data_IF_681495309402
#
_entry.id   IF_681495309402
#
_cell.length_a   1.000
_cell.length_b   1.000
_cell.length_c   1.000
_cell.angle_alpha   90.00
_cell.angle_beta   90.00
_cell.angle_gamma   90.00
#
_symmetry.space_group_name_H-M   'P 1'
#
loop_
_entity.id
_entity.type
_entity.pdbx_description
1 polymer ?
#
# COMPACT_ATOMS: atom_id res chain seq x y z
N UNK A 1 4.94 21.09 31.01
CA UNK A 1 4.12 22.09 30.12
C UNK A 1 5.11 22.76 29.11
N UNK A 2 5.95 23.55 29.86
CA UNK A 2 6.88 24.33 29.02
C UNK A 2 8.13 23.60 28.54
N UNK A 3 8.58 22.64 29.31
CA UNK A 3 9.43 21.70 28.50
C UNK A 3 9.54 20.98 26.92
N UNK A 4 8.12 20.69 26.83
CA UNK A 4 7.94 19.75 25.80
C UNK A 4 7.37 20.80 24.97
N UNK A 5 6.68 22.41 25.10
CA UNK A 5 6.78 23.13 24.10
C UNK A 5 8.27 23.66 23.57
N UNK A 6 9.37 23.43 24.57
CA UNK A 6 10.77 24.20 23.97
C UNK A 6 11.11 22.78 22.87
N UNK A 7 11.31 21.62 23.61
CA UNK A 7 11.54 20.54 22.72
C UNK A 7 11.13 20.41 21.69
N UNK A 8 9.43 20.96 21.02
CA UNK A 8 9.19 21.08 19.54
C UNK A 8 9.63 22.48 18.89
N UNK A 9 10.35 23.39 19.93
CA UNK A 9 10.21 24.77 19.03
C UNK A 9 12.06 24.76 18.86
N UNK A 10 12.39 23.35 19.24
CA UNK A 10 13.95 23.00 19.33
C UNK A 10 14.16 22.34 17.92
N UNK A 11 13.04 21.55 18.00
CA UNK A 11 12.81 20.31 16.67
C UNK A 11 12.70 21.10 15.31
N UNK A 12 11.24 22.06 15.47
CA UNK A 12 11.47 22.90 14.27
C UNK A 12 12.52 23.97 14.03
N UNK A 13 13.24 24.45 14.90
CA UNK A 13 14.75 25.36 14.57
C UNK A 13 16.05 24.70 15.37
N UNK A 14 16.28 23.15 14.38
CA UNK A 14 18.02 22.94 15.03
C UNK A 14 18.89 23.57 14.55
N UNK A 15 19.77 24.08 15.41
CA UNK A 15 20.83 24.35 15.29
C UNK A 15 21.55 24.14 13.96
N UNK A 16 21.83 22.58 13.80
CA UNK A 16 22.43 22.44 12.40
C UNK A 16 20.86 21.85 11.68
N UNK A 17 20.93 22.14 10.64
CA UNK A 17 19.78 21.01 9.41
C UNK A 17 20.89 19.74 8.98
N UNK A 18 20.70 19.06 9.75
CA UNK A 18 21.16 17.64 9.20
C UNK A 18 20.15 17.37 7.69
N UNK A 19 20.89 17.89 6.87
CA UNK A 19 20.32 17.24 5.28
C UNK A 19 19.41 16.16 5.64
N UNK A 20 18.13 16.55 5.17
CA UNK A 20 17.42 14.98 5.27
C UNK A 20 17.73 14.01 4.87
N UNK A 21 18.44 14.13 3.68
CA UNK A 21 19.80 13.35 3.07
C UNK A 21 20.88 13.71 3.42
N UNK A 22 21.67 13.10 3.81
CA UNK A 22 23.15 13.33 4.39
C UNK A 22 24.14 13.29 3.24
N UNK A 23 25.31 14.67 3.59
CA UNK A 23 26.15 15.13 2.77
C UNK A 23 26.05 14.23 0.89
N UNK A 24 24.96 15.05 0.29
CA UNK A 24 24.18 14.54 -1.15
C UNK A 24 25.95 14.55 -2.27
N UNK A 25 26.04 13.80 -2.40
CA UNK A 25 27.41 13.85 -3.23
C UNK A 25 26.73 14.69 -4.72
N UNK A 26 27.86 15.76 -4.68
CA UNK A 26 27.16 16.37 -6.01
C UNK A 26 26.60 15.23 -7.26
N UNK A 27 25.30 15.41 -7.55
CA UNK A 27 25.22 14.41 -8.80
C UNK A 27 26.08 15.09 -10.00
N UNK A 28 26.25 14.33 -11.07
CA UNK A 28 26.81 14.64 -12.16
C UNK A 28 26.09 15.79 -12.89
N UNK A 29 27.24 16.64 -13.58
CA UNK A 29 26.53 18.15 -14.29
C UNK A 29 25.24 17.78 -14.88
N UNK A 30 24.54 16.82 -15.17
CA UNK A 30 23.04 16.67 -15.45
C UNK A 30 21.96 16.90 -14.43
N UNK A 31 21.24 17.55 -15.02
CA UNK A 31 20.30 18.39 -14.04
C UNK A 31 19.01 17.19 -13.73
N UNK A 32 18.87 16.71 -12.43
CA UNK A 32 18.01 15.89 -12.96
C UNK A 32 16.41 16.18 -12.64
N UNK A 33 15.71 15.76 -14.07
CA UNK A 33 13.73 15.90 -13.90
C UNK A 33 13.12 15.46 -13.27
N UNK A 34 12.08 15.87 -12.91
CA UNK A 34 10.85 15.44 -12.40
C UNK A 34 9.68 15.71 -13.11
N UNK A 35 8.73 14.53 -13.52
CA UNK A 35 7.79 14.74 -13.62
C UNK A 35 6.60 13.91 -12.46
N UNK A 36 5.20 14.46 -12.42
CA UNK A 36 4.20 14.42 -11.60
C UNK A 36 2.86 14.25 -13.02
N UNK A 37 2.93 12.84 -12.82
CA UNK A 37 1.25 12.83 -13.91
C UNK A 37 0.11 12.04 -13.12
N UNK A 38 -1.14 12.44 -13.18
CA UNK A 38 -2.41 11.60 -11.90
C UNK A 38 -2.62 11.06 -13.24
N UNK A 39 -2.55 9.70 -12.27
CA UNK A 39 -2.86 8.03 -12.70
C UNK A 39 -3.36 7.11 -12.23
N UNK A 40 -4.44 6.15 -12.51
CA UNK A 40 -4.92 5.03 -11.79
C UNK A 40 -3.30 3.81 -11.71
N UNK A 41 -2.98 3.58 -10.18
CA UNK A 41 -1.97 2.50 -10.53
C UNK A 41 -2.50 1.49 -11.00
N UNK A 42 -3.31 0.86 -11.08
CA UNK A 42 -4.30 0.16 -11.57
C UNK A 42 -4.26 -0.34 -13.67
N UNK A 43 -3.97 1.16 -14.27
CA UNK A 43 -4.00 1.45 -15.20
C UNK A 43 -3.30 2.86 -15.36
N UNK A 44 -1.77 2.83 -15.58
CA UNK A 44 -0.96 3.75 -16.10
C UNK A 44 -0.19 3.72 -17.05
N UNK A 45 0.43 2.50 -17.20
CA UNK A 45 1.26 2.34 -18.43
C UNK A 45 0.96 2.82 -19.55
N UNK A 46 0.05 3.18 -19.65
CA UNK A 46 -0.57 3.58 -21.40
C UNK A 46 -0.06 3.51 -22.70
N UNK A 47 0.85 4.39 -22.98
CA UNK A 47 2.29 3.92 -23.74
C UNK A 47 3.75 4.16 -23.43
N UNK A 48 3.81 3.60 -21.91
CA UNK A 48 5.06 3.81 -20.97
C UNK A 48 5.30 2.18 -20.55
N UNK A 49 5.97 1.86 -21.42
CA UNK A 49 6.74 0.40 -21.19
C UNK A 49 8.30 0.65 -20.81
N UNK A 50 8.81 -0.02 -20.24
CA UNK A 50 10.44 -0.49 -20.15
C UNK A 50 11.37 1.18 -19.62
N UNK A 51 10.54 2.04 -18.93
CA UNK A 51 11.23 3.22 -18.48
C UNK A 51 11.59 3.20 -16.68
N UNK A 52 11.44 2.61 -16.47
CA UNK A 52 12.07 2.70 -14.90
C UNK A 52 12.83 1.72 -14.45
N UNK A 53 13.85 1.86 -13.87
CA UNK A 53 15.03 1.19 -13.46
C UNK A 53 14.77 0.80 -12.06
N UNK A 54 13.84 1.42 -10.66
CA UNK A 54 13.70 1.32 -9.77
C UNK A 54 12.53 2.02 -9.21
N UNK A 55 11.50 1.54 -9.24
CA UNK A 55 10.17 1.57 -8.31
C UNK A 55 10.46 1.62 -6.70
N UNK A 56 10.25 2.38 -6.43
CA UNK A 56 10.13 3.00 -4.65
C UNK A 56 8.24 3.37 -4.19
N UNK A 57 7.69 2.34 -3.77
CA UNK A 57 6.16 2.46 -3.79
C UNK A 57 5.70 2.02 -2.06
N UNK A 58 4.49 2.50 -1.94
CA UNK A 58 4.15 2.61 -0.46
C UNK A 58 2.35 2.56 -0.97
N UNK A 59 2.00 1.08 -1.32
CA UNK A 59 0.13 1.76 -2.01
C UNK A 59 -1.07 1.72 -0.70
N UNK A 60 -1.57 1.76 -0.86
CA UNK A 60 -3.15 1.42 0.27
C UNK A 60 -2.48 0.53 1.10
N UNK A 61 -2.62 0.11 2.30
CA UNK A 61 -2.55 -1.18 2.81
C UNK A 61 -4.01 -1.84 3.26
N UNK A 62 -3.69 -2.85 2.82
CA UNK A 62 -5.51 -3.51 3.39
C UNK A 62 -5.79 -3.62 4.78
N UNK A 63 -6.49 -2.15 5.17
CA UNK A 63 -6.45 -1.73 6.30
C UNK A 63 -8.31 -1.72 6.17
N UNK A 64 -8.31 -0.06 7.08
CA UNK A 64 -9.76 -0.23 7.62
C UNK A 64 -9.89 1.90 7.22
N UNK A 65 -9.08 2.37 6.82
CA UNK A 65 -8.52 3.41 6.66
C UNK A 65 -9.10 3.68 5.39
N UNK A 66 -10.17 4.95 5.20
CA UNK A 66 -10.94 5.06 3.92
C UNK A 66 -10.24 6.79 3.96
N UNK A 67 -9.42 6.64 3.12
CA UNK A 67 -8.89 7.56 2.59
C UNK A 67 -9.57 9.72 2.01
N UNK A 68 -10.45 8.68 1.74
CA UNK A 68 -11.67 9.64 1.11
C UNK A 68 -12.54 10.47 2.10
N UNK A 69 -12.83 9.66 3.08
CA UNK A 69 -13.35 9.94 4.24
C UNK A 69 -12.19 10.69 5.18
N UNK A 70 -10.94 10.41 5.30
CA UNK A 70 -10.19 11.17 6.03
C UNK A 70 -10.06 12.31 5.52
N UNK A 71 -9.83 12.79 4.08
CA UNK A 71 -9.09 13.73 3.86
C UNK A 71 -10.72 14.73 2.71
N UNK A 72 -11.69 14.31 3.81
CA UNK A 72 -13.13 15.15 2.95
C UNK A 72 -13.39 16.09 2.71
N UNK A 73 -12.98 16.86 4.11
CA UNK A 73 -13.18 18.41 4.26
C UNK A 73 -12.06 18.74 2.69
N UNK A 74 -10.65 18.69 2.30
CA UNK A 74 -9.91 19.09 1.38
C UNK A 74 -10.36 18.07 -0.04
N UNK A 75 -10.81 17.55 -0.20
CA UNK A 75 -11.59 17.23 -1.03
C UNK A 75 -12.83 18.13 -1.06
N UNK A 76 -14.02 17.82 -0.65
CA UNK A 76 -14.72 19.27 -0.74
C UNK A 76 -14.18 20.47 -1.05
N UNK A 77 -13.34 21.02 -0.56
CA UNK A 77 -12.63 22.43 -0.10
C UNK A 77 -12.21 22.52 -2.15
N UNK A 78 -11.18 22.10 -2.81
CA UNK A 78 -10.43 21.92 -3.88
C UNK A 78 -10.90 20.78 -5.12
N UNK A 79 -11.63 19.84 -4.68
CA UNK A 79 -11.46 18.83 -5.86
C UNK A 79 -13.26 18.16 -6.45
N UNK A 80 -13.98 18.50 -4.87
CA UNK A 80 -15.22 17.62 -5.63
C UNK A 80 -16.19 19.09 -5.33
N UNK A 81 -17.25 19.18 -6.11
CA UNK A 81 -18.13 19.88 -6.18
C UNK A 81 -19.52 19.39 -5.82
N UNK A 82 -19.71 18.39 -5.43
CA UNK A 82 -20.65 18.05 -4.77
C UNK A 82 -20.16 16.69 -4.25
N UNK A 83 -21.29 16.06 -3.79
CA UNK A 83 -21.41 14.77 -3.03
C UNK A 83 -21.43 13.81 -3.80
N UNK A 84 -22.03 13.52 -4.84
CA UNK A 84 -21.76 12.79 -6.07
C UNK A 84 -20.26 12.55 -6.87
N UNK A 85 -19.82 13.50 -6.75
CA UNK A 85 -17.96 13.44 -6.96
C UNK A 85 -17.40 12.96 -5.73
N UNK A 86 -17.70 13.48 -4.82
CA UNK A 86 -16.50 12.96 -3.56
C UNK A 86 -17.25 11.58 -3.47
N UNK A 87 -18.17 10.80 -4.05
CA UNK A 87 -18.92 9.36 -3.76
C UNK A 87 -18.14 8.59 -4.65
N UNK A 88 -17.65 9.40 -5.89
CA UNK A 88 -17.17 8.46 -7.32
C UNK A 88 -15.67 8.55 -7.01
N UNK A 89 -15.08 9.19 -6.17
CA UNK A 89 -13.67 9.73 -5.68
C UNK A 89 -13.14 8.56 -5.02
N UNK A 90 -14.20 8.10 -3.91
CA UNK A 90 -14.00 7.14 -2.43
C UNK A 90 -14.26 5.96 -3.66
N UNK A 91 -15.40 5.45 -4.84
CA UNK A 91 -15.32 4.56 -5.33
C UNK A 91 -14.03 4.18 -6.83
N UNK A 92 -13.62 5.00 -6.88
CA UNK A 92 -11.93 5.20 -7.75
C UNK A 92 -10.61 4.48 -6.81
N UNK A 93 -11.02 4.45 -6.09
CA UNK A 93 -9.63 4.04 -5.10
C UNK A 93 -9.37 2.74 -5.15
N UNK A 94 -8.29 2.38 -4.78
CA UNK A 94 -8.07 0.77 -4.27
C UNK A 94 -8.61 0.53 -2.87
N UNK A 95 -9.44 -0.89 -3.25
CA UNK A 95 -10.10 -1.58 -2.48
C UNK A 95 -8.97 -2.04 -1.21
N UNK A 96 -9.00 -1.25 -0.44
CA UNK A 96 -8.27 -1.24 0.82
C UNK A 96 -8.96 -1.07 2.14
N UNK A 97 -10.71 -1.04 2.15
CA UNK A 97 -11.31 -0.60 3.49
C UNK A 97 -12.57 -1.28 3.22
N UNK A 98 -13.29 -1.42 4.19
CA UNK A 98 -14.49 -1.88 4.11
C UNK A 98 -15.18 -1.63 3.50
N UNK A 99 -16.07 -0.45 2.81
CA UNK A 99 -16.62 0.34 2.25
C UNK A 99 -16.19 -0.06 0.78
N UNK A 100 -15.17 -0.71 0.25
CA UNK A 100 -15.56 -0.86 -1.23
C UNK A 100 -16.05 -1.54 -1.70
N UNK A 101 -16.30 -0.92 -2.67
CA UNK A 101 -17.10 -1.74 -3.51
C UNK A 101 -16.56 -3.48 -3.88
N UNK A 102 -17.35 -4.14 -4.54
CA UNK A 102 -17.38 -5.96 -5.30
C UNK A 102 -15.96 -5.31 -5.55
N UNK A 103 -14.96 -6.21 -6.33
CA UNK A 103 -14.34 -6.55 -7.15
C UNK A 103 -14.89 -6.58 -8.58
N UNK A 104 -14.12 -6.14 -9.82
CA UNK A 104 -15.14 -6.02 -11.01
C UNK A 104 -14.36 -7.74 -11.60
N UNK A 105 -13.34 -8.63 -11.04
CA UNK A 105 -12.81 -9.92 -11.36
C UNK A 105 -12.85 -10.30 -10.11
N UNK A 106 -12.52 -11.96 -10.50
CA UNK A 106 -11.74 -12.54 -9.54
C UNK A 106 -10.84 -13.89 -10.48
N UNK A 107 -9.85 -13.06 -10.68
CA UNK A 107 -8.81 -13.40 -11.58
C UNK A 107 -7.89 -14.09 -10.53
N UNK A 108 -8.15 -13.49 -8.94
CA UNK A 108 -6.80 -13.66 -7.91
C UNK A 108 -7.54 -15.27 -7.18
N UNK A 109 -6.44 -16.37 -7.46
CA UNK A 109 -7.27 -17.83 -7.22
C UNK A 109 -5.95 -18.62 -6.34
N UNK A 110 -5.12 -17.74 -5.47
CA UNK A 110 -3.63 -17.97 -4.50
C UNK A 110 -4.19 -19.21 -3.49
N UNK A 111 -3.96 -20.48 -3.29
CA UNK A 111 -4.32 -21.11 -2.18
C UNK A 111 -4.03 -20.46 -0.57
N UNK A 112 -3.39 -19.87 -0.21
CA UNK A 112 -3.16 -18.69 0.31
C UNK A 112 -4.25 -18.24 0.96
N UNK A 113 -4.96 -17.30 -0.07
CA UNK A 113 -5.78 -16.28 -0.32
C UNK A 113 -7.01 -17.25 0.17
N UNK A 114 -7.23 -18.02 -0.41
CA UNK A 114 -8.37 -18.74 -0.51
C UNK A 114 -8.86 -19.03 1.11
N UNK A 115 -7.78 -19.92 1.89
CA UNK A 115 -7.74 -20.36 2.86
C UNK A 115 -7.92 -19.26 4.10
N UNK A 116 -7.73 -17.47 3.54
CA UNK A 116 -7.67 -17.10 4.99
C UNK A 116 -9.39 -16.63 4.39
N UNK A 117 -9.15 -16.57 3.05
CA UNK A 117 -10.75 -15.92 3.25
C UNK A 117 -12.20 -17.47 3.51
N UNK A 118 -11.68 -18.16 3.49
CA UNK A 118 -12.32 -19.81 3.86
C UNK A 118 -12.34 -19.52 5.78
N UNK A 119 -11.05 -19.47 6.34
CA UNK A 119 -11.42 -19.36 7.94
C UNK A 119 -11.94 -17.80 8.45
N UNK A 120 -12.11 -17.05 7.58
CA UNK A 120 -13.02 -15.83 7.98
C UNK A 120 -14.91 -16.48 7.41
N UNK A 121 -14.96 -17.17 6.43
CA UNK A 121 -16.50 -17.98 6.46
C UNK A 121 -17.26 -18.48 7.15
N UNK A 122 -18.65 -17.91 7.76
CA UNK A 122 -19.30 -18.31 9.04
C UNK A 122 -18.67 -17.96 9.91
N UNK A 123 -18.01 -17.19 10.60
CA UNK A 123 -17.14 -16.32 11.68
C UNK A 123 -18.49 -15.30 11.66
N UNK A 124 -18.76 -14.47 12.72
CA UNK A 124 -19.54 -13.95 13.16
C UNK A 124 -18.42 -12.59 13.67
N UNK A 125 -17.90 -11.99 12.18
CA UNK A 125 -17.88 -11.12 12.10
C UNK A 125 -17.82 -10.00 12.30
N UNK A 126 -17.11 -8.47 12.42
CA UNK A 126 -17.84 -7.48 13.36
C UNK A 126 -17.90 -6.26 11.74
N UNK A 127 -17.96 -6.98 10.65
CA UNK A 127 -18.55 -6.32 9.74
C UNK A 127 -18.67 -7.51 8.75
N UNK A 128 -19.43 -7.67 8.13
CA UNK A 128 -19.85 -9.39 6.85
C UNK A 128 -19.08 -8.79 5.41
N UNK A 129 -18.64 -7.53 5.58
CA UNK A 129 -17.88 -7.02 4.08
C UNK A 129 -16.46 -7.70 4.14
N UNK A 130 -15.52 -7.74 5.07
CA UNK A 130 -14.32 -7.95 5.36
C UNK A 130 -14.07 -8.88 4.36
N UNK A 131 -14.06 -10.25 4.09
CA UNK A 131 -13.93 -11.25 2.74
C UNK A 131 -14.31 -10.50 1.61
N UNK A 132 -14.92 -9.94 1.23
CA UNK A 132 -15.06 -8.90 -0.16
C UNK A 132 -14.20 -7.93 0.24
N UNK A 133 -13.98 -7.13 0.95
CA UNK A 133 -12.71 -5.80 1.05
C UNK A 133 -11.09 -6.61 1.08
N UNK A 134 -11.57 -7.83 1.55
CA UNK A 134 -9.51 -8.78 1.35
C UNK A 134 -9.30 -9.16 -0.14
N UNK A 135 -10.38 -9.30 -0.34
CA UNK A 135 -10.67 -9.82 -1.91
C UNK A 135 -10.70 -8.99 -2.75
N UNK A 136 -11.00 -7.79 -2.91
CA UNK A 136 -10.89 -6.53 -3.62
C UNK A 136 -9.46 -6.02 -3.78
N UNK A 137 -9.10 -6.32 -2.40
CA UNK A 137 -7.49 -5.52 -2.77
C UNK A 137 -6.58 -6.53 -3.04
N UNK A 138 -6.52 -7.96 -3.10
CA UNK A 138 -5.60 -8.44 -4.23
C UNK A 138 -6.01 -8.93 -5.45
N UNK A 139 -7.12 -8.27 -5.94
CA UNK A 139 -7.65 -8.27 -7.51
C UNK A 139 -7.24 -7.10 -8.07
N UNK A 140 -7.25 -5.67 -6.91
CA UNK A 140 -6.66 -4.39 -7.33
C UNK A 140 -4.85 -4.45 -7.26
N UNK A 141 -4.61 -4.67 -6.22
CA UNK A 141 -3.36 -5.21 -6.46
C UNK A 141 -2.62 -6.08 -7.29
N UNK A 142 -3.44 -7.23 -8.10
CA UNK A 142 -2.90 -7.67 -9.34
C UNK A 142 -2.59 -6.74 -9.89
N UNK A 143 -3.69 -5.86 -10.92
CA UNK A 143 -3.95 -5.36 -12.20
C UNK A 143 -2.74 -4.36 -11.87
N UNK A 144 -2.37 -3.69 -10.71
CA UNK A 144 -1.53 -2.44 -10.17
C UNK A 144 -0.08 -3.12 -10.45
N UNK A 145 0.39 -4.41 -9.58
CA UNK A 145 1.24 -5.36 -10.12
C UNK A 145 1.67 -5.51 -11.54
N UNK A 146 0.61 -5.78 -12.19
CA UNK A 146 1.22 -6.07 -13.77
C UNK A 146 1.55 -4.91 -14.50
N UNK A 147 1.07 -3.29 -14.14
CA UNK A 147 1.22 -2.63 -14.74
C UNK A 147 2.62 -1.96 -14.51
N UNK A 148 3.07 -2.44 -12.88
CA UNK A 148 4.50 -1.73 -12.45
C UNK A 148 5.60 -3.05 -13.43
N UNK A 149 4.96 -4.34 -13.99
CA UNK A 149 6.14 -5.23 -14.14
C UNK A 149 6.31 -4.36 -15.66
N UNK A 150 5.24 -4.12 -16.55
CA UNK A 150 5.04 -3.44 -18.09
C UNK A 150 6.40 -1.99 -18.04
N UNK A 151 5.84 -1.61 -16.68
CA UNK A 151 7.00 -0.06 -16.75
C UNK A 151 8.43 -0.25 -16.13
N UNK A 152 8.33 -1.53 -15.74
CA UNK A 152 10.06 -1.54 -15.65
C UNK A 152 10.42 -2.05 -16.31
N UNK A 153 12.03 -1.76 -16.98
CA UNK A 153 13.45 -2.34 -17.68
C UNK A 153 13.24 -3.44 -17.23
N UNK A 154 14.28 -4.62 -18.55
CA UNK A 154 14.96 -5.58 -18.11
C UNK A 154 16.30 -5.41 -17.14
N UNK A 155 15.87 -6.37 -15.62
CA UNK A 155 16.46 -6.44 -14.63
C UNK A 155 16.32 -5.29 -13.44
N UNK A 156 15.17 -4.33 -13.65
CA UNK A 156 14.53 -3.17 -13.05
C UNK A 156 14.22 -4.09 -11.34
N UNK A 157 14.41 -3.38 -10.57
CA UNK A 157 13.74 -3.42 -9.19
C UNK A 157 12.72 -2.90 -8.23
N UNK A 158 11.60 -3.75 -7.78
CA UNK A 158 10.72 -2.95 -7.31
C UNK A 158 11.18 -2.94 -5.61
N UNK A 159 11.06 -1.79 -4.92
CA UNK A 159 10.74 -1.69 -3.02
C UNK A 159 9.27 -1.73 -3.30
N UNK A 160 8.68 -2.35 -2.63
CA UNK A 160 6.97 -2.36 -2.20
C UNK A 160 6.88 -2.30 -0.37
N UNK A 161 6.98 -1.70 -0.19
CA UNK A 161 6.73 -1.15 1.19
C UNK A 161 5.27 -1.37 1.75
N UNK A 162 4.97 -2.70 2.64
CA UNK A 162 3.54 -2.65 2.68
C UNK A 162 3.35 -3.55 4.38
N UNK A 163 2.04 -3.70 5.09
CA UNK A 163 1.77 -4.32 6.29
C UNK A 163 1.04 -5.39 5.94
N UNK A 164 1.59 -6.69 6.71
CA UNK A 164 0.67 -7.72 7.02
C UNK A 164 -0.87 -6.81 7.86
N UNK A 165 -2.07 -7.55 7.95
CA UNK A 165 -2.97 -7.23 8.49
C UNK A 165 -3.46 -8.14 9.27
N UNK A 166 -4.44 -7.82 10.20
CA UNK A 166 -5.69 -8.85 10.84
C UNK A 166 -6.78 -8.57 11.45
N UNK A 167 -7.66 -9.68 10.67
CA UNK A 167 -8.81 -9.71 11.04
C UNK A 167 -9.55 -10.58 11.82
N UNK A 168 -11.11 -9.97 12.71
CA UNK A 168 -11.27 -11.30 13.63
C UNK A 168 -10.10 -12.53 13.87
N UNK A 169 -9.12 -11.77 14.65
CA UNK A 169 -7.83 -13.19 14.76
C UNK A 169 -6.54 -13.64 13.79
N UNK A 170 -7.42 -13.41 12.28
CA UNK A 170 -7.05 -14.34 11.15
C UNK A 170 -5.60 -13.53 10.63
N UNK A 171 -4.75 -13.88 10.75
CA UNK A 171 -3.81 -13.12 10.41
C UNK A 171 -3.33 -12.77 8.19
N UNK A 172 -3.18 -12.18 7.84
CA UNK A 172 -3.15 -11.63 6.05
C UNK A 172 -1.77 -11.75 6.29
N UNK A 173 -1.06 -12.52 5.58
CA UNK A 173 0.17 -12.17 4.81
C UNK A 173 0.05 -11.62 3.92
N UNK A 174 0.13 -10.52 3.97
CA UNK A 174 -0.03 -9.60 2.57
C UNK A 174 0.88 -9.10 2.14
N UNK A 175 2.76 -9.34 2.64
CA UNK A 175 3.46 -9.32 1.92
C UNK A 175 4.06 -10.92 1.13
N UNK A 176 3.87 -11.97 1.33
CA UNK A 176 3.81 -13.05 0.90
C UNK A 176 2.96 -13.31 -0.51
N UNK A 177 1.47 -13.10 -0.60
CA UNK A 177 0.29 -12.95 -1.14
C UNK A 177 0.95 -11.89 -2.36
N UNK A 178 1.56 -10.49 -2.29
CA UNK A 178 1.78 -9.84 -3.31
C UNK A 178 2.95 -10.29 -3.58
N UNK A 179 3.97 -10.95 -3.17
CA UNK A 179 5.05 -11.33 -3.39
C UNK A 179 4.89 -12.77 -4.83
N UNK A 180 3.65 -13.18 -4.15
CA UNK A 180 3.38 -14.63 -5.12
C UNK A 180 2.61 -14.20 -6.35
N UNK A 181 1.70 -12.62 -6.50
CA UNK A 181 1.41 -12.02 -7.44
C UNK A 181 1.99 -11.72 -8.43
N UNK A 182 3.53 -11.02 -7.67
CA UNK A 182 4.77 -10.43 -8.18
C UNK A 182 5.22 -11.15 -9.45
N UNK A 183 5.29 -12.74 -8.80
CA UNK A 183 5.82 -13.68 -9.39
C UNK A 183 5.13 -14.03 -10.54
N UNK A 184 3.98 -14.55 -10.57
CA UNK A 184 2.89 -14.37 -11.65
C UNK A 184 2.96 -13.60 -12.70
N UNK A 185 3.46 -11.91 -12.16
CA UNK A 185 3.52 -11.45 -13.27
C UNK A 185 5.01 -11.32 -13.92
N UNK A 186 5.89 -11.98 -13.31
CA UNK A 186 6.85 -12.30 -14.35
C UNK A 186 8.18 -11.89 -13.54
N UNK A 187 7.60 -11.32 -11.95
CA UNK A 187 9.15 -10.88 -10.89
C UNK A 187 9.88 -12.02 -10.46
N UNK A 188 11.17 -11.90 -10.17
CA UNK A 188 11.82 -12.71 -9.08
C UNK A 188 11.74 -11.96 -7.74
N UNK A 189 11.11 -12.85 -6.92
CA UNK A 189 11.46 -12.10 -5.45
C UNK A 189 12.77 -12.28 -5.16
N UNK A 190 13.74 -11.32 -4.84
CA UNK A 190 14.26 -11.05 -4.22
C UNK A 190 14.70 -11.46 -2.59
N UNK A 191 13.98 -10.95 -2.32
CA UNK A 191 14.34 -10.66 -0.50
C UNK A 191 12.58 -9.73 -0.49
N UNK A 192 12.27 -10.31 1.02
CA UNK A 192 11.42 -9.91 2.13
C UNK A 192 11.84 -9.13 3.20
N UNK A 193 11.88 -7.93 3.52
CA UNK A 193 13.09 -6.87 4.82
C UNK A 193 11.47 -6.57 5.61
N UNK A 194 12.20 -7.19 6.91
CA UNK A 194 11.03 -6.72 7.99
C UNK A 194 11.56 -5.46 8.43
N UNK A 195 10.85 -4.59 8.30
CA UNK A 195 11.14 -3.33 8.50
C UNK A 195 10.77 -2.62 9.80
N UNK A 196 9.76 -2.97 10.56
CA UNK A 196 9.14 -2.76 12.17
C UNK A 196 8.25 -4.31 11.92
N UNK A 197 7.54 -4.58 13.55
CA UNK A 197 6.96 -4.73 14.26
C UNK A 197 5.54 -3.62 14.97
N UNK A 198 4.30 -4.29 14.32
CA UNK A 198 3.07 -3.30 14.74
C UNK A 198 2.36 -3.98 15.49
N UNK A 199 1.78 -3.37 16.72
CA UNK A 199 0.52 -3.93 17.48
C UNK A 199 -0.38 -4.10 16.28
N UNK A 200 -1.57 -4.74 17.15
CA UNK A 200 -2.90 -5.08 16.56
C UNK A 200 -3.41 -4.31 17.55
N UNK A 201 -5.13 -4.08 16.89
CA UNK A 201 -5.81 -2.78 17.33
C UNK A 201 -6.54 -3.28 18.48
N UNK A 202 -6.61 -2.60 19.79
CA UNK A 202 -7.32 -2.66 21.10
C UNK A 202 -8.07 -3.76 21.45
N UNK A 203 -9.19 -3.71 20.61
CA UNK A 203 -9.97 -5.20 20.56
C UNK A 203 -9.76 -5.95 19.90
N UNK A 204 -8.60 -6.23 18.82
CA UNK A 204 -8.62 -7.55 19.07
C UNK A 204 -7.57 -8.03 19.80
N UNK A 205 -6.39 -7.03 20.36
CA UNK A 205 -5.76 -7.48 21.79
C UNK A 205 -6.77 -8.21 23.07
N UNK A 206 -7.56 -7.42 23.24
CA UNK A 206 -8.01 -8.05 23.79
C UNK A 206 -9.20 -9.48 23.60
N UNK A 207 -9.43 -10.13 22.76
CA UNK A 207 -10.46 -10.93 22.39
C UNK A 207 -9.64 -12.06 20.97
N UNK A 208 -8.26 -11.78 21.15
CA UNK A 208 -7.50 -12.64 20.19
C UNK A 208 -5.67 -12.32 20.62
N UNK A 209 -5.39 -11.54 21.51
CA UNK A 209 -3.91 -11.74 22.32
C UNK A 209 -3.03 -10.46 21.57
N UNK A 210 -2.07 -10.29 21.79
CA UNK A 210 -1.26 -9.45 21.48
C UNK A 210 -0.16 -10.04 20.45
N UNK A 211 -0.67 -10.39 19.43
CA UNK A 211 0.45 -10.97 18.61
C UNK A 211 0.74 -9.70 17.17
N UNK A 212 2.07 -9.54 17.20
CA UNK A 212 2.30 -8.22 16.51
C UNK A 212 2.14 -8.84 15.06
N UNK A 213 1.96 -7.92 13.98
CA UNK A 213 1.69 -7.54 12.65
C UNK A 213 3.36 -7.00 12.34
N UNK A 214 4.19 -7.79 11.39
CA UNK A 214 4.96 -6.87 10.21
C UNK A 214 4.21 -5.61 9.42
N UNK A 215 5.82 -5.36 8.88
CA UNK A 215 5.74 -4.04 7.93
C UNK A 215 6.52 -4.65 7.38
N UNK A 216 6.98 -4.60 6.01
CA UNK A 216 7.95 -5.19 5.07
C UNK A 216 8.33 -4.72 4.13
N UNK A 217 9.18 -4.45 3.37
CA UNK A 217 9.67 -3.89 2.25
C UNK A 217 9.85 -5.88 1.72
N UNK A 218 9.04 -5.90 0.57
CA UNK A 218 9.33 -6.78 -0.49
C UNK A 218 10.22 -5.98 -1.54
N UNK A 219 11.31 -6.90 -2.06
CA UNK A 219 12.27 -6.42 -3.32
C UNK A 219 12.14 -7.59 -4.24
N UNK A 220 11.46 -6.77 -5.39
CA UNK A 220 11.40 -7.73 -6.36
C UNK A 220 11.86 -7.72 -7.53
N UNK A 221 12.46 -7.95 -8.59
CA UNK A 221 13.33 -7.74 -9.99
C UNK A 221 12.65 -8.15 -10.88
N UNK A 222 12.52 -7.54 -12.39
CA UNK A 222 12.07 -8.24 -13.34
C UNK A 222 13.53 -8.43 -13.88
N UNK A 223 13.05 -9.56 -14.35
CA UNK A 223 13.76 -10.76 -15.18
C UNK A 223 14.79 -10.06 -16.32
N UNK A 224 16.01 -10.02 -16.59
CA UNK A 224 16.19 -9.51 -17.70
C UNK A 224 16.07 -10.12 -19.12
#
# INVERSE_FOLDING_TARGET
MAEQLNRMYEDLNPPHQLPLFGALRPLADSKPTACVELADARHFTGEIEDYADIIITSPPYLNRYDYSRIYSLELCLAFCKDFNELKQVRHSLLRSHIESREPPTNDVKHPALIEVLDNLKGQNLNNPRIPVMIKGYFEDMNLAIKELYKVCQPGARVALVIGNSRFHGELIPVDLLLSELAADAGFGVERIIIARYKGNSSQQMGRYGRVPVRESICIWRKNA
#
